data_IF_337383936535
#
_entry.id   IF_337383936535
#
_cell.length_a   1.000
_cell.length_b   1.000
_cell.length_c   1.000
_cell.angle_alpha   90.00
_cell.angle_beta   90.00
_cell.angle_gamma   90.00
#
_symmetry.space_group_name_H-M   'P 1'
#
loop_
_entity.id
_entity.type
_entity.pdbx_description
1 polymer ?
#
# COMPACT_ATOMS: atom_id res chain seq x y z
N UNK A 1 -14.78 17.72 -11.33
CA UNK A 1 -15.78 16.96 -12.13
C UNK A 1 -15.18 16.09 -13.10
N UNK A 2 -13.80 16.71 -13.45
CA UNK A 2 -13.13 15.65 -14.65
C UNK A 2 -12.26 14.35 -13.93
N UNK A 3 -12.12 14.96 -13.15
CA UNK A 3 -11.29 13.54 -11.76
C UNK A 3 -12.38 12.29 -11.61
N UNK A 4 -13.67 12.66 -11.27
CA UNK A 4 -14.75 11.95 -10.79
C UNK A 4 -15.18 11.09 -11.92
N UNK A 5 -15.12 11.61 -13.13
CA UNK A 5 -15.72 10.71 -14.34
C UNK A 5 -14.45 9.98 -14.78
N UNK A 6 -13.23 10.13 -14.60
CA UNK A 6 -12.04 9.82 -15.34
C UNK A 6 -12.17 8.12 -13.85
N UNK A 7 -11.99 8.65 -12.23
CA UNK A 7 -11.82 7.71 -12.07
C UNK A 7 -13.48 6.38 -11.61
N UNK A 8 -14.60 6.86 -12.64
CA UNK A 8 -15.74 6.16 -13.07
C UNK A 8 -15.46 5.05 -14.31
N UNK A 9 -14.83 6.34 -15.13
CA UNK A 9 -14.30 5.17 -16.70
C UNK A 9 -13.36 4.09 -15.99
N UNK A 10 -12.77 4.31 -15.75
CA UNK A 10 -11.23 2.87 -14.81
C UNK A 10 -12.43 2.46 -14.47
N UNK A 11 -12.75 2.71 -13.55
CA UNK A 11 -13.69 1.79 -12.51
C UNK A 11 -14.59 0.79 -13.82
N UNK A 12 -15.46 1.62 -14.72
CA UNK A 12 -16.05 0.49 -15.47
C UNK A 12 -15.12 -0.28 -16.52
N UNK A 13 -13.93 0.11 -16.96
CA UNK A 13 -12.86 -0.36 -17.71
C UNK A 13 -12.30 -1.54 -17.42
N UNK A 14 -11.75 -1.39 -15.87
CA UNK A 14 -11.93 -2.50 -14.97
C UNK A 14 -13.12 -3.66 -14.40
N UNK A 15 -13.91 -3.21 -14.95
CA UNK A 15 -15.41 -4.15 -14.56
C UNK A 15 -15.29 -5.21 -15.57
N UNK A 16 -15.19 -4.28 -16.99
CA UNK A 16 -15.12 -4.97 -18.24
C UNK A 16 -14.35 -5.98 -18.71
N UNK A 17 -12.94 -5.41 -18.13
CA UNK A 17 -11.83 -6.31 -18.27
C UNK A 17 -11.91 -8.02 -17.15
N UNK A 18 -12.27 -7.60 -16.18
CA UNK A 18 -12.19 -8.85 -15.13
C UNK A 18 -13.92 -9.92 -15.47
N UNK A 19 -14.72 -9.17 -16.58
CA UNK A 19 -15.78 -9.75 -17.05
C UNK A 19 -15.19 -10.99 -18.09
N UNK A 20 -14.77 -10.14 -18.67
CA UNK A 20 -13.71 -10.76 -20.16
C UNK A 20 -13.02 -12.05 -19.78
N UNK A 21 -11.93 -11.21 -19.09
CA UNK A 21 -11.29 -12.11 -18.11
C UNK A 21 -11.75 -13.48 -17.57
N UNK A 22 -12.67 -13.72 -16.38
CA UNK A 22 -13.37 -15.21 -16.46
C UNK A 22 -14.62 -15.30 -17.26
N UNK A 23 -14.88 -14.79 -18.15
CA UNK A 23 -15.57 -15.47 -19.36
C UNK A 23 -14.95 -16.31 -20.15
N UNK A 24 -12.74 -16.02 -20.21
CA UNK A 24 -12.04 -16.85 -21.21
C UNK A 24 -11.82 -18.18 -19.97
N UNK A 25 -11.68 -17.54 -18.44
CA UNK A 25 -11.50 -18.56 -17.60
C UNK A 25 -12.31 -19.84 -17.47
N UNK A 26 -13.99 -19.63 -18.14
CA UNK A 26 -14.71 -20.00 -17.61
C UNK A 26 -15.05 -21.09 -19.32
N UNK A 27 -14.58 -20.73 -20.09
CA UNK A 27 -14.50 -21.64 -21.61
C UNK A 27 -12.73 -22.23 -21.17
N UNK A 28 -11.94 -22.08 -20.82
CA UNK A 28 -10.77 -22.81 -20.71
C UNK A 28 -11.29 -24.03 -19.74
N UNK A 29 -12.12 -23.94 -18.34
CA UNK A 29 -12.36 -24.94 -17.89
C UNK A 29 -13.76 -25.72 -18.12
N UNK A 30 -14.08 -25.53 -19.21
CA UNK A 30 -15.32 -26.33 -20.06
C UNK A 30 -14.53 -27.15 -21.27
N UNK A 31 -13.52 -26.48 -21.66
CA UNK A 31 -13.27 -27.31 -22.62
C UNK A 31 -12.30 -28.44 -22.51
N UNK A 32 -12.58 -28.79 -21.41
CA UNK A 32 -12.39 -30.40 -20.21
C UNK A 32 -12.64 -31.27 -21.16
N UNK A 33 -11.90 -32.26 -22.02
CA UNK A 33 -12.53 -33.45 -22.60
C UNK A 33 -13.63 -34.17 -21.96
N UNK A 34 -14.50 -33.99 -21.83
CA UNK A 34 -15.98 -34.67 -21.31
C UNK A 34 -16.48 -35.25 -22.44
N UNK A 35 -16.52 -35.07 -23.85
CA UNK A 35 -17.61 -35.22 -24.70
C UNK A 35 -16.52 -36.65 -25.25
N UNK A 36 -16.24 -37.57 -24.97
CA UNK A 36 -16.13 -38.79 -25.94
C UNK A 36 -17.71 -39.60 -25.34
N UNK A 37 -18.53 -39.58 -25.94
CA UNK A 37 -19.80 -40.33 -25.64
C UNK A 37 -19.87 -42.05 -25.53
N UNK A 38 -18.28 -42.10 -26.33
CA UNK A 38 -18.15 -43.26 -26.79
C UNK A 38 -16.99 -44.00 -26.03
N UNK A 39 -16.35 -43.57 -24.72
CA UNK A 39 -15.36 -43.74 -23.63
C UNK A 39 -15.70 -44.98 -23.12
N UNK A 40 -15.03 -46.55 -22.81
CA UNK A 40 -15.80 -47.41 -21.95
C UNK A 40 -15.91 -46.87 -20.09
N UNK A 41 -16.37 -47.13 -19.71
CA UNK A 41 -16.40 -46.85 -18.12
C UNK A 41 -15.32 -46.91 -17.43
N UNK A 42 -14.62 -47.70 -17.46
CA UNK A 42 -13.30 -48.11 -17.21
C UNK A 42 -12.28 -47.26 -17.42
N UNK A 43 -12.19 -46.53 -18.83
CA UNK A 43 -11.15 -45.17 -19.65
C UNK A 43 -11.44 -43.92 -18.91
N UNK A 44 -12.60 -43.73 -18.80
CA UNK A 44 -13.53 -43.07 -17.84
C UNK A 44 -13.33 -42.41 -16.28
N UNK A 45 -13.12 -43.57 -15.66
CA UNK A 45 -12.78 -43.76 -14.44
C UNK A 45 -10.86 -43.25 -14.45
N UNK A 46 -10.38 -44.22 -15.40
CA UNK A 46 -8.81 -43.62 -15.73
C UNK A 46 -8.81 -42.34 -15.74
N UNK A 47 -9.10 -41.71 -16.31
CA UNK A 47 -9.02 -40.14 -16.73
C UNK A 47 -9.68 -39.10 -15.40
N UNK A 48 -10.62 -40.09 -14.67
CA UNK A 48 -11.06 -38.92 -13.97
C UNK A 48 -9.68 -38.83 -12.73
N UNK A 49 -9.02 -40.05 -12.23
CA UNK A 49 -8.22 -40.47 -11.40
C UNK A 49 -6.80 -39.75 -11.76
N UNK A 50 -6.53 -39.48 -13.33
CA UNK A 50 -5.22 -38.78 -13.37
C UNK A 50 -5.83 -37.58 -13.50
N UNK A 51 -7.01 -36.59 -13.76
CA UNK A 51 -7.34 -34.88 -13.46
C UNK A 51 -7.11 -34.88 -12.01
N UNK A 52 -7.66 -36.19 -11.20
CA UNK A 52 -7.69 -35.45 -9.47
C UNK A 52 -5.88 -35.66 -9.40
N UNK A 53 -4.83 -36.27 -9.81
CA UNK A 53 -3.46 -36.45 -9.47
C UNK A 53 -3.05 -35.25 -10.14
N UNK A 54 -3.39 -34.96 -11.47
CA UNK A 54 -3.14 -33.21 -12.12
C UNK A 54 -2.99 -32.41 -11.11
N UNK A 55 -4.37 -32.39 -10.42
CA UNK A 55 -5.01 -31.46 -9.74
C UNK A 55 -4.15 -31.35 -8.19
N UNK A 56 -3.43 -32.37 -7.33
CA UNK A 56 -3.36 -32.43 -6.19
C UNK A 56 -1.88 -32.33 -6.54
N UNK A 57 -0.81 -32.38 -8.11
CA UNK A 57 0.51 -32.17 -8.13
C UNK A 57 -0.10 -30.30 -8.93
N UNK A 58 -0.41 -29.85 -8.95
CA UNK A 58 -0.76 -28.49 -9.07
C UNK A 58 -0.69 -27.50 -8.08
N UNK A 59 -1.64 -28.13 -7.06
CA UNK A 59 -1.60 -27.69 -5.57
C UNK A 59 -0.45 -27.93 -4.64
N UNK A 60 0.47 -29.32 -4.89
CA UNK A 60 1.58 -29.55 -4.16
C UNK A 60 2.89 -28.56 -4.93
N UNK A 61 2.40 -27.82 -5.93
CA UNK A 61 3.86 -26.40 -6.49
C UNK A 61 3.41 -25.04 -6.10
N UNK A 62 2.59 -24.94 -5.09
CA UNK A 62 1.69 -23.70 -4.75
C UNK A 62 0.68 -23.70 -5.53
N UNK A 63 -0.09 -24.05 -6.23
CA UNK A 63 -1.16 -23.78 -7.20
C UNK A 63 -2.60 -23.16 -6.36
N UNK A 64 -2.43 -23.27 -5.16
CA UNK A 64 -3.58 -22.91 -3.79
C UNK A 64 -3.30 -21.51 -3.50
N UNK A 65 -2.18 -20.97 -3.01
CA UNK A 65 -1.18 -20.30 -3.25
C UNK A 65 -1.36 -18.80 -4.34
N UNK A 66 -1.54 -19.70 -5.24
CA UNK A 66 -1.17 -18.92 -6.91
C UNK A 66 -2.13 -17.95 -6.98
N UNK A 67 -2.16 -16.29 -7.05
CA UNK A 67 -3.47 -15.42 -7.38
C UNK A 67 -3.72 -15.80 -8.95
N UNK A 68 -2.37 -15.87 -9.54
CA UNK A 68 -3.43 -16.02 -11.33
C UNK A 68 -3.89 -17.51 -11.43
N UNK A 69 -5.16 -17.32 -11.77
CA UNK A 69 -6.02 -18.65 -12.24
C UNK A 69 -5.41 -18.76 -13.93
N UNK A 70 -4.84 -18.01 -14.86
CA UNK A 70 -4.41 -18.66 -16.03
C UNK A 70 -3.14 -19.12 -15.88
N UNK A 71 -2.58 -18.75 -14.98
CA UNK A 71 -1.30 -19.78 -14.80
C UNK A 71 -1.55 -20.75 -14.25
N UNK A 72 -2.49 -20.88 -13.17
CA UNK A 72 -2.84 -22.09 -13.03
C UNK A 72 -3.40 -23.18 -13.74
N UNK A 73 -4.12 -22.48 -14.93
CA UNK A 73 -4.79 -23.30 -15.82
C UNK A 73 -3.95 -23.89 -16.93
N UNK A 74 -2.21 -23.47 -17.34
CA UNK A 74 -1.99 -23.59 -18.11
C UNK A 74 -0.74 -24.63 -17.67
N UNK A 75 -0.89 -24.34 -16.13
CA UNK A 75 0.00 -25.05 -15.14
C UNK A 75 -0.56 -26.49 -15.62
N UNK A 76 -1.74 -26.76 -15.21
CA UNK A 76 -2.90 -27.95 -15.41
C UNK A 76 -2.15 -28.34 -16.97
N UNK A 77 -2.53 -27.73 -17.55
CA UNK A 77 -2.32 -28.25 -19.06
C UNK A 77 -1.46 -28.50 -19.59
N UNK A 78 -0.29 -28.25 -18.67
CA UNK A 78 1.29 -28.41 -18.84
C UNK A 78 1.31 -29.87 -18.50
N UNK A 79 0.56 -30.11 -17.78
CA UNK A 79 0.75 -31.56 -17.11
C UNK A 79 -0.09 -32.90 -17.75
N UNK A 80 -1.26 -31.79 -17.92
CA UNK A 80 -2.25 -32.91 -18.82
C UNK A 80 -1.59 -33.36 -20.05
N UNK A 81 -0.62 -32.50 -20.63
CA UNK A 81 0.11 -32.72 -22.29
C UNK A 81 0.94 -33.96 -21.96
N UNK A 82 2.02 -34.03 -20.98
CA UNK A 82 2.72 -34.65 -20.40
C UNK A 82 2.53 -36.23 -20.16
N UNK A 83 1.10 -36.33 -19.74
CA UNK A 83 0.29 -37.36 -19.51
C UNK A 83 -0.19 -38.18 -20.98
N UNK A 84 -0.84 -37.21 -21.73
CA UNK A 84 -1.23 -37.41 -23.36
C UNK A 84 -0.09 -38.20 -23.90
N UNK A 85 1.52 -37.50 -24.00
CA UNK A 85 2.09 -38.06 -24.43
C UNK A 85 2.39 -39.61 -24.15
N UNK A 86 3.05 -39.28 -22.57
CA UNK A 86 3.03 -40.64 -22.43
C UNK A 86 2.07 -41.84 -22.58
N UNK A 87 1.32 -41.50 -22.24
CA UNK A 87 -0.43 -42.53 -22.77
C UNK A 87 -0.30 -42.64 -24.71
N UNK A 88 0.47 -41.98 -25.38
CA UNK A 88 0.14 -41.92 -27.10
C UNK A 88 1.03 -42.88 -27.37
N UNK A 89 3.02 -42.50 -26.34
CA UNK A 89 3.83 -43.69 -26.69
C UNK A 89 3.66 -45.22 -26.25
N UNK A 90 3.18 -44.85 -25.37
CA UNK A 90 2.78 -46.64 -25.38
C UNK A 90 2.02 -47.07 -25.41
N UNK A 91 0.70 -46.77 -25.85
CA UNK A 91 0.29 -46.88 -27.18
C UNK A 91 0.99 -47.38 -28.46
N UNK A 92 1.70 -46.47 -28.71
CA UNK A 92 2.42 -46.50 -29.75
C UNK A 92 3.49 -47.78 -30.03
N UNK A 93 4.21 -47.81 -28.56
CA UNK A 93 4.90 -49.29 -28.45
C UNK A 93 4.20 -50.52 -28.25
N UNK A 94 3.13 -50.18 -28.37
CA UNK A 94 1.86 -51.80 -27.84
C UNK A 94 1.69 -51.81 -29.02
N UNK A 95 1.28 -51.26 -30.69
CA UNK A 95 1.04 -51.11 -31.72
C UNK A 95 2.60 -51.93 -32.17
N UNK A 96 3.40 -51.66 -31.96
CA UNK A 96 4.89 -51.31 -33.08
C UNK A 96 5.33 -52.90 -32.29
N UNK A 97 5.02 -53.77 -31.35
CA UNK A 97 5.29 -54.76 -30.62
C UNK A 97 4.21 -56.31 -31.25
N UNK A 98 2.95 -55.58 -30.77
CA UNK A 98 1.98 -56.69 -31.61
C UNK A 98 2.41 -56.80 -33.29
N UNK A 99 2.72 -55.68 -33.56
CA UNK A 99 2.52 -55.90 -35.31
C UNK A 99 4.13 -56.69 -35.50
N UNK A 100 5.07 -56.30 -34.92
CA UNK A 100 6.60 -57.08 -35.20
C UNK A 100 6.31 -59.06 -34.16
N UNK A 101 5.66 -58.82 -33.57
CA UNK A 101 5.29 -60.09 -32.55
C UNK A 101 4.75 -61.08 -33.14
N UNK A 102 3.45 -60.10 -33.91
CA UNK A 102 2.64 -61.36 -34.65
C UNK A 102 3.10 -61.78 -36.07
N UNK A 103 4.11 -61.62 -36.63
CA UNK A 103 5.13 -61.94 -37.74
C UNK A 103 4.80 -63.56 -37.69
N UNK A 104 4.96 -64.16 -38.91
CA UNK A 104 4.87 -65.54 -38.81
C UNK A 104 6.50 -66.40 -38.36
N UNK A 105 7.08 -65.40 -38.18
CA UNK A 105 8.47 -66.04 -37.54
C UNK A 105 8.65 -65.66 -36.19
N UNK A 106 7.54 -64.85 -35.50
CA UNK A 106 7.34 -64.81 -33.95
C UNK A 106 6.41 -65.88 -33.27
N UNK A 107 5.05 -65.07 -33.05
CA UNK A 107 4.14 -65.68 -32.85
C UNK A 107 3.13 -66.06 -33.37
N UNK A 108 3.35 -65.39 -34.97
CA UNK A 108 2.65 -66.10 -35.79
C UNK A 108 1.26 -65.95 -36.15
N UNK A 109 0.30 -65.05 -35.18
CA UNK A 109 -0.58 -64.45 -34.90
C UNK A 109 -0.65 -63.54 -34.05
N UNK A 110 -1.70 -62.30 -34.09
CA UNK A 110 -2.35 -61.60 -32.95
C UNK A 110 -2.39 -61.54 -31.76
N UNK A 111 -3.54 -63.00 -31.13
CA UNK A 111 -4.10 -63.54 -30.43
C UNK A 111 -2.66 -64.28 -29.46
N UNK A 112 -1.88 -64.60 -30.04
CA UNK A 112 -0.51 -64.88 -29.98
C UNK A 112 -0.06 -63.93 -29.19
N UNK A 113 0.73 -62.88 -29.89
CA UNK A 113 1.27 -61.63 -30.07
C UNK A 113 0.80 -61.05 -28.58
N UNK A 114 -0.26 -61.18 -28.29
CA UNK A 114 -1.23 -60.26 -26.97
C UNK A 114 -1.41 -61.22 -25.78
N UNK A 115 -0.82 -62.33 -25.92
CA UNK A 115 -1.01 -63.45 -24.56
C UNK A 115 0.13 -62.99 -24.00
N UNK A 116 0.11 -63.55 -22.49
CA UNK A 116 1.12 -63.80 -21.78
C UNK A 116 2.52 -64.58 -22.18
N UNK A 117 2.27 -65.63 -22.84
CA UNK A 117 3.59 -66.58 -23.47
C UNK A 117 3.70 -66.56 -24.65
N UNK A 118 3.22 -65.60 -25.65
CA UNK A 118 3.47 -65.65 -27.07
C UNK A 118 2.37 -67.00 -27.72
N UNK A 119 1.16 -67.36 -27.27
CA UNK A 119 0.63 -68.42 -27.59
C UNK A 119 0.72 -69.34 -27.01
N UNK A 120 1.69 -70.23 -26.47
CA UNK A 120 2.27 -71.47 -25.28
C UNK A 120 1.72 -71.39 -24.15
N UNK A 121 1.38 -72.77 -24.10
CA UNK A 121 1.06 -72.76 -22.87
C UNK A 121 1.44 -72.53 -21.35
N UNK A 122 1.11 -72.28 -20.27
CA UNK A 122 2.13 -72.00 -19.00
C UNK A 122 3.21 -72.56 -18.49
N UNK A 123 2.94 -74.49 -19.22
CA UNK A 123 4.09 -74.91 -18.55
C UNK A 123 5.07 -75.40 -19.37
N UNK A 124 4.90 -75.19 -20.74
CA UNK A 124 6.03 -74.99 -21.57
C UNK A 124 6.47 -73.85 -21.83
N UNK A 125 6.25 -72.37 -21.40
CA UNK A 125 6.60 -71.31 -21.10
C UNK A 125 7.37 -70.65 -19.96
N UNK A 126 6.95 -71.61 -18.70
CA UNK A 126 7.78 -71.71 -17.93
C UNK A 126 8.99 -72.20 -17.41
N UNK A 127 9.21 -73.71 -18.55
CA UNK A 127 10.01 -74.41 -18.76
C UNK A 127 11.21 -73.70 -19.61
N UNK A 128 10.48 -72.74 -20.81
CA UNK A 128 11.15 -72.16 -21.67
C UNK A 128 12.02 -70.91 -21.37
N UNK A 129 11.22 -69.74 -20.15
CA UNK A 129 11.61 -69.37 -19.26
C UNK A 129 12.59 -69.34 -18.40
N UNK A 130 12.55 -70.44 -17.79
CA UNK A 130 13.61 -70.86 -16.65
C UNK A 130 14.89 -71.10 -17.66
N UNK A 131 14.99 -71.80 -18.93
CA UNK A 131 16.25 -72.18 -19.15
C UNK A 131 16.68 -70.82 -20.14
N UNK A 132 16.25 -69.81 -20.43
CA UNK A 132 16.51 -68.61 -21.40
C UNK A 132 17.12 -67.78 -20.24
N UNK A 133 16.33 -67.69 -18.88
CA UNK A 133 17.31 -67.17 -18.12
C UNK A 133 18.27 -67.27 -16.98
N UNK A 134 18.06 -68.84 -17.29
CA UNK A 134 19.25 -69.44 -16.52
C UNK A 134 20.63 -69.76 -18.18
N UNK A 135 20.52 -69.58 -18.97
CA UNK A 135 21.36 -68.83 -19.97
C UNK A 135 22.18 -67.68 -20.20
N UNK A 136 20.97 -66.49 -20.02
CA UNK A 136 21.03 -65.23 -19.97
C UNK A 136 22.61 -64.95 -18.36
N UNK A 137 21.81 -65.31 -17.12
CA UNK A 137 22.74 -65.28 -16.19
C UNK A 137 24.20 -65.35 -16.13
N UNK A 138 24.25 -66.51 -16.83
CA UNK A 138 25.54 -67.10 -16.92
C UNK A 138 26.35 -66.62 -18.21
N UNK A 139 26.01 -64.73 -18.59
CA UNK A 139 26.52 -64.09 -19.42
C UNK A 139 28.27 -63.97 -19.14
N UNK A 140 28.91 -64.44 -19.86
CA UNK A 140 30.57 -64.54 -20.28
C UNK A 140 30.15 -64.46 -21.75
N UNK A 141 31.15 -63.45 -22.33
CA UNK A 141 31.61 -63.27 -24.00
C UNK A 141 32.09 -64.70 -24.55
N UNK A 142 31.26 -64.86 -25.47
CA UNK A 142 31.11 -65.88 -26.72
C UNK A 142 30.45 -67.47 -27.01
N UNK A 143 29.35 -66.78 -26.17
CA UNK A 143 28.43 -68.67 -26.19
C UNK A 143 27.68 -68.26 -27.45
N UNK A 144 28.00 -70.01 -28.13
CA UNK A 144 27.24 -70.35 -29.22
C UNK A 144 26.11 -70.26 -29.19
N UNK A 145 24.66 -69.79 -29.83
CA UNK A 145 23.27 -69.91 -30.12
C UNK A 145 22.99 -70.97 -30.03
N UNK A 146 23.53 -72.18 -30.77
CA UNK A 146 23.40 -73.61 -30.30
C UNK A 146 23.06 -74.00 -29.34
N UNK A 147 23.84 -73.64 -28.50
CA UNK A 147 23.98 -74.50 -26.70
C UNK A 147 22.46 -74.34 -26.33
N UNK A 148 21.64 -72.51 -26.51
CA UNK A 148 20.41 -72.52 -26.38
C UNK A 148 19.42 -73.11 -26.58
N UNK A 149 19.41 -73.40 -27.67
CA UNK A 149 18.51 -74.82 -28.67
C UNK A 149 18.65 -75.94 -28.00
N UNK A 150 19.58 -76.42 -28.14
CA UNK A 150 19.70 -77.74 -27.53
C UNK A 150 19.04 -77.85 -26.01
N UNK A 151 19.66 -77.08 -25.24
CA UNK A 151 18.95 -77.12 -23.87
C UNK A 151 17.24 -77.10 -23.89
N UNK A 152 16.74 -76.20 -24.26
CA UNK A 152 15.56 -76.18 -25.05
C UNK A 152 14.80 -76.93 -25.46
N UNK A 153 15.41 -78.12 -26.85
CA UNK A 153 15.24 -78.85 -26.60
C UNK A 153 14.72 -80.20 -26.34
N UNK A 154 15.84 -80.21 -25.52
CA UNK A 154 16.17 -81.35 -23.85
C UNK A 154 14.85 -81.41 -23.21
N UNK A 155 14.83 -80.39 -22.74
CA UNK A 155 12.88 -79.63 -21.57
C UNK A 155 12.08 -79.37 -22.07
N UNK A 156 11.79 -79.43 -23.74
CA UNK A 156 10.48 -78.87 -24.61
C UNK A 156 10.89 -80.26 -25.79
N UNK A 157 10.70 -81.53 -25.22
CA UNK A 157 11.04 -82.63 -26.60
C UNK A 157 9.58 -82.96 -27.56
N UNK A 158 8.30 -82.00 -27.27
CA UNK A 158 7.32 -81.59 -27.49
C UNK A 158 6.92 -81.39 -28.77
N UNK A 159 7.97 -79.78 -28.81
CA UNK A 159 8.00 -78.82 -29.60
C UNK A 159 8.85 -78.35 -30.67
N UNK A 160 9.12 -78.36 -31.73
CA UNK A 160 9.67 -77.99 -32.75
C UNK A 160 11.21 -77.44 -32.88
N UNK A 161 11.95 -77.73 -32.75
CA UNK A 161 13.40 -76.49 -33.12
C UNK A 161 12.44 -74.96 -33.52
N UNK A 162 11.60 -75.26 -34.98
CA UNK A 162 11.34 -74.07 -35.43
C UNK A 162 10.42 -73.02 -34.82
N UNK A 163 9.64 -73.62 -33.91
CA UNK A 163 8.71 -73.12 -32.41
C UNK A 163 9.61 -72.33 -31.70
N UNK A 164 10.42 -72.99 -31.75
CA UNK A 164 11.54 -72.83 -30.46
C UNK A 164 11.98 -71.75 -31.02
N UNK A 165 12.80 -71.36 -31.92
CA UNK A 165 13.19 -70.47 -32.69
C UNK A 165 12.65 -68.94 -32.96
N UNK A 166 11.04 -69.44 -33.35
CA UNK A 166 10.39 -68.25 -33.45
C UNK A 166 9.69 -67.79 -32.42
N UNK A 167 9.77 -68.86 -30.96
CA UNK A 167 9.20 -68.12 -29.30
C UNK A 167 10.87 -67.29 -28.94
N UNK A 168 11.78 -67.71 -28.99
CA UNK A 168 12.90 -67.03 -28.88
C UNK A 168 12.75 -65.49 -29.29
N UNK A 169 12.42 -65.35 -30.68
CA UNK A 169 12.29 -64.15 -31.32
C UNK A 169 10.83 -63.60 -31.07
N UNK A 170 10.04 -64.17 -30.70
CA UNK A 170 8.71 -63.21 -29.73
C UNK A 170 8.99 -62.39 -28.42
N UNK A 171 9.92 -63.40 -27.73
CA UNK A 171 10.81 -63.11 -26.25
C UNK A 171 11.63 -61.93 -26.53
N UNK A 172 12.04 -61.92 -27.56
CA UNK A 172 13.55 -61.01 -27.82
C UNK A 172 12.56 -59.50 -28.28
N UNK A 173 11.26 -59.12 -28.86
CA UNK A 173 10.50 -58.46 -29.40
C UNK A 173 9.91 -58.03 -27.76
N UNK A 174 9.75 -58.85 -27.08
CA UNK A 174 8.73 -58.54 -25.51
C UNK A 174 9.90 -57.81 -25.06
N UNK A 175 11.20 -58.00 -24.48
CA UNK A 175 12.06 -57.79 -23.83
C UNK A 175 12.37 -56.13 -24.09
N UNK A 176 12.73 -56.34 -25.90
CA UNK A 176 12.79 -55.43 -26.19
C UNK A 176 12.10 -53.92 -25.90
N UNK A 177 10.03 -54.24 -25.87
CA UNK A 177 8.97 -53.59 -26.09
C UNK A 177 9.33 -53.22 -24.09
N UNK A 178 9.44 -54.30 -22.97
CA UNK A 178 9.18 -53.82 -22.25
C UNK A 178 10.42 -53.41 -21.71
N UNK A 179 11.73 -53.13 -22.01
CA UNK A 179 12.65 -52.00 -22.04
C UNK A 179 13.16 -50.51 -22.58
N UNK A 180 11.64 -50.60 -23.67
CA UNK A 180 11.36 -49.03 -24.49
C UNK A 180 10.32 -48.84 -23.19
N UNK A 181 9.48 -49.21 -22.86
CA UNK A 181 8.38 -48.84 -22.04
C UNK A 181 8.83 -48.45 -20.56
N UNK A 182 9.65 -48.98 -20.73
CA UNK A 182 10.44 -48.92 -18.98
C UNK A 182 11.28 -47.40 -18.61
N UNK A 183 12.32 -47.14 -20.03
CA UNK A 183 12.89 -46.17 -20.56
C UNK A 183 12.01 -44.80 -20.69
N UNK A 184 10.65 -44.81 -21.58
CA UNK A 184 9.90 -43.65 -21.52
C UNK A 184 9.57 -43.36 -20.48
N UNK A 185 8.60 -44.39 -19.58
CA UNK A 185 8.28 -44.13 -18.27
C UNK A 185 9.35 -43.38 -17.20
N UNK A 186 10.58 -43.55 -16.78
CA UNK A 186 11.67 -43.58 -16.40
C UNK A 186 12.20 -41.52 -17.23
N UNK A 187 11.71 -41.22 -18.34
CA UNK A 187 11.76 -40.19 -18.92
C UNK A 187 10.21 -39.36 -18.59
N UNK A 188 9.40 -39.94 -18.46
CA UNK A 188 8.21 -39.42 -18.10
C UNK A 188 8.67 -38.86 -16.72
N UNK A 189 9.28 -39.23 -15.76
CA UNK A 189 9.66 -39.58 -14.16
C UNK A 189 10.08 -37.97 -13.88
N UNK A 190 11.17 -38.05 -15.17
CA UNK A 190 12.31 -36.80 -14.66
C UNK A 190 12.09 -35.21 -15.61
N UNK A 191 11.09 -35.57 -16.89
CA UNK A 191 9.69 -34.57 -17.12
C UNK A 191 9.13 -34.04 -16.24
N UNK A 192 8.54 -34.69 -16.01
CA UNK A 192 7.86 -34.40 -14.44
C UNK A 192 8.01 -33.52 -13.46
N UNK A 193 9.38 -34.07 -12.79
CA UNK A 193 10.39 -33.42 -11.55
C UNK A 193 11.22 -32.13 -12.34
N UNK A 194 11.10 -31.81 -13.72
CA UNK A 194 11.19 -30.86 -13.99
C UNK A 194 10.05 -29.89 -14.57
N UNK A 195 9.03 -30.26 -14.72
CA UNK A 195 8.30 -29.59 -15.52
C UNK A 195 7.77 -29.30 -13.59
N UNK A 196 7.75 -30.00 -12.38
CA UNK A 196 7.22 -29.38 -11.31
C UNK A 196 8.24 -28.36 -10.57
N UNK A 197 9.34 -28.12 -10.68
CA UNK A 197 10.70 -27.17 -10.50
C UNK A 197 10.26 -26.00 -11.14
N UNK A 198 9.75 -25.77 -12.50
CA UNK A 198 9.39 -24.95 -13.32
C UNK A 198 8.78 -24.02 -12.85
N UNK A 199 7.19 -25.01 -12.90
CA UNK A 199 6.39 -23.97 -12.22
C UNK A 199 6.16 -23.49 -11.08
N UNK A 200 7.19 -24.39 -9.86
CA UNK A 200 6.95 -23.90 -8.33
C UNK A 200 7.53 -22.48 -8.74
N UNK A 201 9.22 -22.58 -9.50
CA UNK A 201 9.58 -21.36 -9.61
C UNK A 201 8.69 -19.83 -10.38
N UNK A 202 7.72 -20.17 -11.32
CA UNK A 202 6.82 -19.57 -12.36
C UNK A 202 5.69 -19.16 -10.66
N UNK A 203 5.22 -19.47 -10.24
CA UNK A 203 4.46 -19.75 -9.42
C UNK A 203 4.60 -18.63 -7.66
N UNK A 204 5.76 -19.13 -7.77
CA UNK A 204 6.73 -18.21 -6.77
C UNK A 204 6.64 -16.96 -7.08
N UNK A 205 7.57 -16.82 -8.60
CA UNK A 205 7.39 -15.40 -9.06
C UNK A 205 6.20 -14.29 -8.94
N UNK A 206 5.14 -15.02 -9.64
CA UNK A 206 3.57 -14.91 -9.92
C UNK A 206 3.10 -14.15 -8.29
N UNK A 207 3.27 -15.10 -7.06
CA UNK A 207 3.14 -14.50 -5.94
C UNK A 207 4.05 -13.19 -5.52
N UNK A 208 5.14 -13.45 -5.40
CA UNK A 208 6.01 -12.37 -5.35
C UNK A 208 5.69 -10.88 -5.92
N UNK A 209 5.34 -11.26 -6.91
CA UNK A 209 5.20 -10.05 -7.77
C UNK A 209 3.38 -9.58 -7.30
N UNK A 210 2.74 -10.06 -7.26
CA UNK A 210 1.18 -9.58 -6.40
C UNK A 210 1.45 -9.16 -5.37
N UNK A 211 2.46 -9.70 -4.31
CA UNK A 211 3.02 -8.97 -3.05
C UNK A 211 3.06 -7.80 -3.42
N UNK A 212 4.23 -7.86 -4.14
CA UNK A 212 4.84 -5.98 -4.52
C UNK A 212 3.95 -5.31 -4.68
N UNK A 213 2.93 -5.69 -5.28
CA UNK A 213 1.77 -4.98 -5.82
C UNK A 213 0.88 -4.43 -4.69
N UNK A 214 0.43 -5.04 -3.79
CA UNK A 214 -0.42 -4.93 -2.68
C UNK A 214 0.37 -4.15 -1.55
N UNK A 215 2.12 -4.61 -1.88
CA UNK A 215 2.79 -3.53 -0.89
C UNK A 215 2.72 -2.02 -1.74
N UNK A 216 2.92 -1.55 -2.69
CA UNK A 216 2.80 -0.38 -3.32
C UNK A 216 1.47 0.34 -3.30
N UNK A 217 0.77 -0.71 -3.50
CA UNK A 217 -0.60 0.41 -3.31
C UNK A 217 -1.52 0.18 -1.88
N UNK A 218 -0.74 -0.28 -0.53
CA UNK A 218 -0.59 0.26 0.59
C UNK A 218 0.07 1.12 1.03
N UNK A 219 0.92 1.56 0.09
CA UNK A 219 2.47 2.58 0.64
C UNK A 219 1.48 3.74 -0.28
N UNK A 220 0.95 3.47 -1.49
CA UNK A 220 0.40 4.92 -2.24
C UNK A 220 -0.73 5.35 -1.32
N UNK A 221 -1.99 4.20 -1.19
CA UNK A 221 -2.87 4.33 0.00
C UNK A 221 -2.70 5.53 1.05
N UNK A 222 -1.21 5.01 1.22
CA UNK A 222 -0.76 5.88 2.95
C UNK A 222 -0.31 7.45 2.62
N UNK A 223 0.38 7.38 1.45
CA UNK A 223 0.60 8.63 1.09
C UNK A 223 -0.50 9.46 0.96
N UNK A 224 -1.34 9.04 0.31
CA UNK A 224 -3.14 9.54 -0.27
C UNK A 224 -3.55 10.13 0.91
N UNK A 225 -3.73 9.51 1.97
CA UNK A 225 -4.56 9.64 3.39
C UNK A 225 -3.89 10.76 4.35
N UNK A 226 -1.78 10.67 3.68
CA UNK A 226 -1.23 12.17 4.72
C UNK A 226 -1.61 13.04 3.64
N UNK A 227 -1.79 13.25 1.99
CA UNK A 227 -2.22 14.49 1.33
C UNK A 227 -3.31 14.72 2.01
N UNK A 228 -4.45 14.25 2.04
CA UNK A 228 -5.79 14.54 2.68
C UNK A 228 -5.55 15.14 3.92
N UNK A 229 -4.85 14.61 4.63
CA UNK A 229 -4.67 15.16 6.02
C UNK A 229 -3.80 16.69 5.68
N UNK A 230 -3.14 16.55 5.40
CA UNK A 230 -2.07 18.02 4.90
C UNK A 230 -3.36 18.93 4.26
N UNK A 231 -3.92 18.59 3.19
CA UNK A 231 -5.17 19.58 2.67
C UNK A 231 -6.09 20.10 3.55
N UNK A 232 -6.69 19.70 5.02
CA UNK A 232 -7.41 19.64 5.95
C UNK A 232 -6.88 20.13 6.92
N UNK A 233 -5.61 20.25 7.14
CA UNK A 233 -4.39 21.19 7.75
C UNK A 233 -4.69 22.66 7.15
N UNK A 234 -4.13 22.56 5.95
CA UNK A 234 -3.76 24.08 5.03
C UNK A 234 -5.28 24.64 4.87
N UNK A 235 -6.50 23.72 4.68
CA UNK A 235 -7.50 24.62 4.89
C UNK A 235 -8.17 24.92 6.35
N UNK A 236 -8.04 24.32 7.66
CA UNK A 236 -8.06 25.18 8.89
C UNK A 236 -7.11 26.29 8.74
N UNK A 237 -6.00 26.36 8.35
CA UNK A 237 -4.69 27.21 8.27
C UNK A 237 -5.64 28.87 7.75
N UNK A 238 -6.08 28.32 6.57
CA UNK A 238 -6.70 29.49 5.80
C UNK A 238 -7.72 29.50 6.46
N UNK A 239 -8.84 29.13 7.06
CA UNK A 239 -9.95 29.73 7.48
C UNK A 239 -9.46 30.51 8.81
N UNK A 240 -8.70 30.42 9.64
CA UNK A 240 -8.10 30.98 11.09
C UNK A 240 -7.16 32.15 10.12
N UNK A 241 -6.64 32.27 9.43
CA UNK A 241 -6.02 33.29 8.95
C UNK A 241 -7.06 34.74 8.22
N UNK A 242 -8.19 33.97 7.52
CA UNK A 242 -9.39 34.86 7.27
C UNK A 242 -9.71 35.65 8.46
N UNK A 243 -10.27 34.59 9.29
CA UNK A 243 -10.86 35.36 10.35
C UNK A 243 -9.86 36.50 11.24
N UNK A 244 -8.78 36.04 11.28
CA UNK A 244 -7.37 37.27 11.83
C UNK A 244 -7.48 38.44 10.91
N UNK A 245 -7.84 38.54 9.75
CA UNK A 245 -7.76 39.49 8.72
C UNK A 245 -8.87 40.20 9.00
N UNK A 246 -10.28 39.88 9.29
CA UNK A 246 -11.13 40.37 9.60
C UNK A 246 -11.27 40.46 10.87
N UNK A 247 -11.12 40.31 12.08
CA UNK A 247 -10.47 40.92 13.43
C UNK A 247 -9.73 42.34 13.13
N UNK A 248 -8.78 42.10 12.55
CA UNK A 248 -7.93 42.97 12.44
C UNK A 248 -8.35 44.28 11.18
N UNK A 249 -9.35 44.11 10.75
CA UNK A 249 -10.09 44.73 10.45
C UNK A 249 -11.27 45.53 10.49
N UNK A 250 -11.87 45.09 11.96
CA UNK A 250 -12.86 44.90 12.72
C UNK A 250 -12.18 46.51 14.44
N UNK A 251 -10.59 46.22 14.51
CA UNK A 251 -10.26 47.03 15.26
C UNK A 251 -10.14 48.01 14.37
N UNK A 252 -9.21 48.29 13.35
CA UNK A 252 -8.98 49.61 12.33
C UNK A 252 -10.44 49.91 12.11
N UNK A 253 -11.38 49.64 12.46
CA UNK A 253 -12.80 50.70 12.06
C UNK A 253 -13.24 51.51 13.23
N UNK A 254 -13.03 50.19 14.36
CA UNK A 254 -13.43 50.85 16.05
C UNK A 254 -12.27 51.82 15.84
N UNK A 255 -10.60 51.56 16.03
CA UNK A 255 -9.91 53.04 16.15
C UNK A 255 -10.42 54.19 15.31
N UNK A 256 -10.76 54.06 13.82
CA UNK A 256 -10.99 55.78 13.15
C UNK A 256 -12.11 55.58 14.16
N UNK A 257 -13.33 55.08 14.57
CA UNK A 257 -14.63 55.61 15.34
C UNK A 257 -14.55 56.29 16.55
N UNK A 258 -13.17 55.82 17.06
CA UNK A 258 -13.32 56.28 18.29
C UNK A 258 -12.28 57.31 18.45
N UNK A 259 -11.09 57.37 17.42
CA UNK A 259 -10.36 59.04 16.79
C UNK A 259 -11.53 60.00 16.70
N UNK A 260 -12.87 59.41 15.54
CA UNK A 260 -13.84 60.68 15.57
C UNK A 260 -14.39 61.27 16.18
N UNK A 261 -14.70 60.13 17.40
CA UNK A 261 -15.37 60.00 18.88
C UNK A 261 -14.42 61.66 19.73
N UNK A 262 -13.67 61.52 20.14
CA UNK A 262 -12.11 62.17 20.22
C UNK A 262 -12.05 63.49 19.63
N UNK A 263 -12.12 63.47 18.30
CA UNK A 263 -11.93 64.74 17.92
C UNK A 263 -12.96 65.59 18.40
N UNK A 264 -14.42 65.04 17.77
CA UNK A 264 -15.83 65.44 18.65
C UNK A 264 -16.23 65.79 19.53
N UNK A 265 -15.59 64.69 20.75
CA UNK A 265 -15.33 65.43 22.49
C UNK A 265 -14.73 66.67 22.57
N UNK A 266 -12.88 66.38 21.65
CA UNK A 266 -12.41 67.74 22.09
C UNK A 266 -13.07 69.16 21.17
N UNK A 267 -13.76 68.71 20.14
CA UNK A 267 -14.56 70.51 19.64
C UNK A 267 -15.69 70.38 20.51
N UNK A 268 -16.02 69.62 21.00
CA UNK A 268 -17.07 69.74 21.93
C UNK A 268 -16.47 70.78 23.24
N UNK A 269 -15.46 70.09 24.07
CA UNK A 269 -14.76 70.80 24.66
C UNK A 269 -14.17 72.14 24.56
N UNK A 270 -13.52 72.21 23.44
CA UNK A 270 -13.09 73.95 22.83
C UNK A 270 -14.61 74.69 22.45
N UNK A 271 -15.68 74.19 22.56
CA UNK A 271 -16.72 75.03 22.38
C UNK A 271 -17.16 75.56 23.57
N UNK A 272 -17.07 74.59 24.55
CA UNK A 272 -17.24 74.59 25.88
C UNK A 272 -16.43 75.85 26.70
N UNK A 273 -15.43 75.57 26.36
CA UNK A 273 -14.36 76.40 26.64
C UNK A 273 -14.07 77.94 26.46
N UNK A 274 -14.46 78.12 25.06
CA UNK A 274 -15.09 79.15 24.24
C UNK A 274 -16.52 79.76 24.91
N UNK A 275 -17.28 79.27 25.13
CA UNK A 275 -18.40 79.82 25.63
C UNK A 275 -17.85 80.15 27.08
N UNK A 276 -17.17 79.40 28.03
CA UNK A 276 -16.78 79.80 29.48
C UNK A 276 -15.89 81.39 29.24
N UNK A 277 -14.94 81.58 28.55
CA UNK A 277 -14.28 82.36 28.15
C UNK A 277 -15.40 83.74 27.69
N UNK A 278 -16.16 83.48 26.97
CA UNK A 278 -17.25 84.65 26.27
C UNK A 278 -18.16 85.05 27.80
N UNK A 279 -18.49 84.35 28.10
CA UNK A 279 -19.02 84.66 29.83
C UNK A 279 -18.07 85.30 30.90
N UNK A 280 -16.95 84.99 30.59
CA UNK A 280 -16.10 85.83 32.10
C UNK A 280 -15.63 87.18 30.70
N UNK A 281 -15.82 87.53 29.92
CA UNK A 281 -15.32 88.65 29.18
C UNK A 281 -16.32 89.47 29.48
N UNK A 282 -17.70 88.71 28.82
CA UNK A 282 -19.14 89.67 29.46
C UNK A 282 -19.53 90.32 30.56
N UNK A 283 -18.98 89.11 31.69
CA UNK A 283 -18.93 89.81 33.42
C UNK A 283 -17.47 90.80 33.57
N UNK A 284 -16.32 90.47 32.28
CA UNK A 284 -15.54 91.63 32.74
C UNK A 284 -15.93 93.03 32.45
N UNK A 285 -16.91 92.85 30.85
CA UNK A 285 -17.60 93.98 30.24
C UNK A 285 -18.35 94.71 31.66
N UNK A 286 -19.55 93.89 32.14
CA UNK A 286 -20.90 94.58 32.79
C UNK A 286 -19.66 95.12 34.40
N UNK A 287 -18.54 94.75 34.60
CA UNK A 287 -18.30 94.78 35.84
C UNK A 287 -17.02 96.14 35.50
N UNK A 288 -16.50 96.21 33.98
CA UNK A 288 -15.78 97.84 33.83
C UNK A 288 -16.68 98.92 33.26
N UNK A 289 -18.14 98.53 32.45
CA UNK A 289 -18.81 99.08 32.19
C UNK A 289 -19.70 99.49 34.27
N UNK A 290 -20.07 98.79 34.94
CA UNK A 290 -20.16 99.56 36.33
C UNK A 290 -19.09 99.92 36.75
N UNK A 291 -17.66 99.93 36.74
CA UNK A 291 -16.53 100.96 37.00
C UNK A 291 -16.60 102.26 36.52
N UNK A 292 -16.95 102.16 35.30
CA UNK A 292 -16.74 103.12 34.46
C UNK A 292 -18.14 104.32 34.85
N UNK A 293 -18.92 104.18 35.09
CA UNK A 293 -20.04 104.19 35.42
C UNK A 293 -19.47 104.95 37.53
N UNK A 294 -19.19 103.63 37.73
CA UNK A 294 -18.38 104.31 39.30
C UNK A 294 -17.66 105.56 38.71
N UNK A 295 -16.63 106.04 38.09
CA UNK A 295 -15.70 106.70 37.33
C UNK A 295 -16.42 107.73 37.05
N UNK A 296 -17.28 107.78 36.67
CA UNK A 296 -18.90 109.06 35.93
C UNK A 296 -18.92 109.52 37.48
N UNK A 297 -19.19 108.59 37.82
CA UNK A 297 -20.09 109.38 39.77
C UNK A 297 -18.64 109.63 40.42
N UNK A 298 -17.29 109.32 40.41
CA UNK A 298 -16.21 109.92 41.07
C UNK A 298 -15.38 111.26 40.55
N UNK A 299 -15.44 111.21 39.48
CA UNK A 299 -14.62 112.43 38.37
C UNK A 299 -15.73 113.66 37.83
N UNK A 300 -17.26 113.96 39.22
CA UNK A 300 -17.54 115.20 39.10
C UNK A 300 -17.13 115.84 40.28
N UNK A 301 -15.83 116.04 40.71
CA UNK A 301 -15.24 116.87 41.29
C UNK A 301 -14.77 116.28 42.90
N UNK A 302 -13.68 117.03 42.98
CA UNK A 302 -12.96 116.72 43.98
C UNK A 302 -11.67 115.83 43.98
N UNK A 303 -10.45 116.70 44.55
CA UNK A 303 -8.82 115.89 44.66
C UNK A 303 -9.00 115.32 45.79
N UNK A 304 -7.67 114.74 45.43
CA UNK A 304 -7.15 113.96 46.58
C UNK A 304 -7.42 113.31 47.90
N UNK A 305 -6.30 111.83 47.61
CA UNK A 305 -6.06 110.86 48.68
C UNK A 305 -6.59 109.75 47.74
N UNK A 306 -5.70 108.78 47.80
CA UNK A 306 -6.20 107.37 48.46
C UNK A 306 -4.81 106.69 47.45
N UNK A 307 -3.54 106.58 47.55
CA UNK A 307 -2.38 105.96 47.16
C UNK A 307 -2.64 104.23 47.91
N UNK A 308 -3.77 103.99 48.44
CA UNK A 308 -3.94 102.88 48.67
C UNK A 308 -4.71 101.25 48.30
N UNK A 309 -5.26 101.83 47.16
CA UNK A 309 -6.35 100.72 46.27
C UNK A 309 -5.25 100.27 45.42
N UNK A 310 -3.95 100.64 45.13
CA UNK A 310 -3.07 99.25 44.28
C UNK A 310 -2.72 97.58 44.90
N UNK A 311 -2.50 97.54 46.20
CA UNK A 311 -2.83 96.36 47.13
C UNK A 311 -3.19 95.54 46.54
N UNK A 312 -4.65 95.67 46.65
CA UNK A 312 -5.74 95.10 46.42
C UNK A 312 -5.91 94.39 45.25
N UNK A 313 -5.44 95.08 44.17
CA UNK A 313 -5.68 94.74 42.57
C UNK A 313 -4.22 93.66 42.51
N UNK A 314 -2.94 94.34 43.29
CA UNK A 314 -1.83 93.15 43.16
C UNK A 314 -2.30 91.70 43.97
N UNK A 315 -2.78 91.86 44.81
CA UNK A 315 -3.17 90.72 45.71
C UNK A 315 -3.89 89.55 45.13
N UNK A 316 -5.41 90.06 44.05
CA UNK A 316 -5.94 89.30 43.25
C UNK A 316 -5.27 88.70 41.77
N UNK A 317 -4.01 89.31 41.20
CA UNK A 317 -3.43 89.47 40.16
C UNK A 317 -2.37 87.97 40.88
N UNK A 318 -1.56 88.04 42.13
CA UNK A 318 -0.81 86.78 42.66
C UNK A 318 -1.69 86.09 42.70
N UNK A 319 -2.71 85.99 43.43
CA UNK A 319 -4.14 84.65 44.06
C UNK A 319 -4.11 84.18 42.44
N UNK A 320 -4.15 84.79 40.67
CA UNK A 320 -4.78 84.17 39.76
C UNK A 320 -3.29 83.77 39.35
N UNK A 321 -1.84 83.65 39.55
CA UNK A 321 -0.75 83.65 39.20
C UNK A 321 -0.56 81.98 39.63
N UNK A 322 -0.83 82.18 41.20
CA UNK A 322 -0.58 80.97 41.83
C UNK A 322 -1.21 80.07 41.69
N UNK A 323 -2.87 80.09 41.06
CA UNK A 323 -3.50 78.83 40.79
C UNK A 323 -3.09 78.31 39.37
N UNK A 324 -2.32 79.42 38.27
CA UNK A 324 -1.96 78.74 36.98
C UNK A 324 -0.66 77.90 37.51
N UNK A 325 0.04 78.72 38.80
CA UNK A 325 1.24 77.61 38.51
C UNK A 325 0.75 76.58 39.11
N UNK A 326 -0.17 76.17 40.05
CA UNK A 326 -0.67 75.11 40.69
C UNK A 326 -1.19 73.74 39.47
N UNK A 327 -1.96 74.39 38.65
CA UNK A 327 -2.02 73.71 37.81
C UNK A 327 -1.23 73.23 37.01
N UNK A 328 0.14 74.31 36.41
CA UNK A 328 1.23 73.21 35.66
C UNK A 328 1.72 72.32 36.13
N UNK A 329 1.66 72.89 37.57
CA UNK A 329 2.75 71.47 38.57
C UNK A 329 1.85 69.73 38.52
N UNK A 330 0.35 69.99 38.65
CA UNK A 330 -0.54 68.98 38.40
C UNK A 330 -0.42 68.37 37.71
N UNK A 331 -0.24 69.26 36.00
CA UNK A 331 -0.39 68.87 34.42
C UNK A 331 1.44 67.85 34.29
N UNK A 332 2.29 68.44 34.64
CA UNK A 332 3.66 68.52 34.69
C UNK A 332 3.74 66.81 35.26
N UNK A 333 3.14 66.61 36.44
CA UNK A 333 2.85 65.20 37.38
C UNK A 333 2.37 64.52 36.74
N UNK A 334 1.57 64.57 36.03
CA UNK A 334 0.19 63.89 35.32
C UNK A 334 0.96 63.25 34.29
N UNK A 335 1.43 64.54 33.60
CA UNK A 335 2.73 64.19 31.95
C UNK A 335 3.34 62.48 32.53
N UNK A 336 4.09 62.92 34.00
CA UNK A 336 5.53 62.26 34.26
C UNK A 336 4.70 60.82 34.77
N UNK A 337 3.46 60.47 35.41
CA UNK A 337 2.60 59.58 35.49
C UNK A 337 2.44 59.16 34.12
N UNK A 338 2.35 59.17 33.25
CA UNK A 338 1.69 59.31 32.17
C UNK A 338 3.45 58.25 31.00
N UNK A 339 3.99 59.00 31.40
CA UNK A 339 5.67 58.54 30.86
C UNK A 339 6.28 57.38 31.34
N UNK A 340 5.87 57.51 32.72
CA UNK A 340 6.28 56.25 33.37
C UNK A 340 5.14 54.90 32.98
N UNK A 341 4.08 55.01 32.76
CA UNK A 341 3.10 53.97 32.52
C UNK A 341 4.00 53.57 30.96
N UNK A 342 3.73 54.47 29.98
CA UNK A 342 4.41 54.41 29.04
C UNK A 342 5.71 53.52 28.62
N UNK A 343 6.83 53.71 29.38
CA UNK A 343 8.50 52.55 29.92
C UNK A 343 7.64 51.72 30.61
N UNK A 344 6.65 51.26 31.71
CA UNK A 344 6.43 50.22 32.38
C UNK A 344 5.76 49.19 31.02
N UNK A 345 4.97 49.72 30.59
CA UNK A 345 4.59 48.91 29.11
C UNK A 345 5.46 48.39 27.77
N UNK A 346 6.32 49.31 27.81
CA UNK A 346 7.51 48.98 26.82
C UNK A 346 8.24 47.69 27.13
N UNK A 347 8.51 47.92 28.48
CA UNK A 347 9.00 46.51 29.83
C UNK A 347 8.74 45.83 29.75
N UNK A 348 7.14 45.58 29.90
CA UNK A 348 5.91 44.32 30.23
C UNK A 348 5.97 44.31 28.59
N UNK A 349 6.14 44.75 27.72
CA UNK A 349 6.21 43.36 26.15
C UNK A 349 6.99 43.18 25.57
N UNK A 350 8.69 43.66 26.19
CA UNK A 350 9.69 43.13 25.85
C UNK A 350 9.94 41.33 26.78
N UNK A 351 9.27 41.68 28.35
CA UNK A 351 9.51 40.17 28.88
C UNK A 351 8.26 39.17 28.66
N UNK A 352 7.38 39.62 27.22
CA UNK A 352 6.37 38.61 27.05
C UNK A 352 7.11 38.05 25.96
N UNK A 353 7.52 38.81 25.10
CA UNK A 353 8.71 38.48 23.92
C UNK A 353 9.80 37.42 24.30
N UNK A 354 10.38 37.87 25.64
CA UNK A 354 11.26 37.00 25.87
C UNK A 354 11.12 35.85 26.36
N UNK A 355 10.01 35.55 27.34
CA UNK A 355 9.29 34.26 27.53
C UNK A 355 8.53 33.76 26.73
N UNK A 356 8.49 33.86 25.43
CA UNK A 356 7.79 33.36 24.34
C UNK A 356 8.95 33.05 23.43
N UNK A 357 9.70 33.36 23.70
CA UNK A 357 10.94 32.65 22.48
C UNK A 357 11.96 31.87 23.52
N UNK A 358 11.74 31.77 25.26
CA UNK A 358 11.92 30.91 25.72
C UNK A 358 11.14 29.11 25.67
N UNK A 359 9.97 29.38 25.20
CA UNK A 359 9.19 28.36 25.18
C UNK A 359 9.30 28.01 23.91
N UNK A 360 9.81 28.85 22.77
CA UNK A 360 9.62 28.22 21.41
C UNK A 360 11.39 27.85 21.15
N UNK A 361 12.32 27.44 22.15
CA UNK A 361 13.68 27.25 21.90
C UNK A 361 14.02 25.97 22.78
N UNK A 362 13.23 26.51 24.23
CA UNK A 362 13.09 24.75 25.02
C UNK A 362 12.46 23.57 24.15
N UNK A 363 11.16 23.82 23.32
CA UNK A 363 10.52 22.80 23.23
C UNK A 363 11.03 21.56 21.66
N UNK A 364 12.32 22.35 21.61
CA UNK A 364 13.21 21.26 20.19
C UNK A 364 14.02 20.77 21.10
N UNK A 365 14.51 20.43 21.93
CA UNK A 365 16.06 20.02 22.46
C UNK A 365 15.55 18.56 23.39
N UNK A 366 14.34 18.02 24.14
CA UNK A 366 13.77 16.96 24.65
C UNK A 366 13.03 16.11 23.87
N UNK A 367 13.33 15.48 22.65
CA UNK A 367 12.32 14.49 21.87
C UNK A 367 13.57 13.55 21.52
N UNK A 368 14.64 13.51 21.75
CA UNK A 368 15.80 12.04 21.21
C UNK A 368 16.64 12.20 22.30
N UNK A 369 15.74 10.93 23.69
CA UNK A 369 16.58 10.18 24.66
C UNK A 369 15.83 9.18 24.71
N UNK A 370 15.66 7.86 23.79
CA UNK A 370 15.18 6.51 23.78
C UNK A 370 16.04 5.58 24.60
N UNK A 371 15.71 5.56 25.72
CA UNK A 371 16.53 4.27 26.91
C UNK A 371 16.45 3.19 26.17
N UNK A 372 18.20 2.44 25.95
CA UNK A 372 17.92 1.31 25.80
C UNK A 372 17.94 0.37 26.97
N UNK A 373 16.47 -0.65 26.79
CA UNK A 373 16.25 -1.51 27.83
C UNK A 373 17.25 -2.59 27.44
N UNK A 374 17.73 -3.04 28.80
CA UNK A 374 18.80 -4.26 29.00
C UNK A 374 17.70 -4.85 29.87
N UNK A 375 17.34 -5.78 29.38
CA UNK A 375 16.93 -6.93 30.27
C UNK A 375 17.18 -8.74 29.67
N UNK A 376 17.54 -9.40 30.77
CA UNK A 376 18.04 -10.88 30.64
C UNK A 376 18.21 -11.48 29.83
N UNK A 377 19.57 -12.11 30.05
CA UNK A 377 20.05 -13.76 29.19
C UNK A 377 19.87 -14.25 30.57
N UNK A 378 19.40 -15.71 29.91
CA UNK A 378 19.55 -16.79 30.42
C UNK A 378 18.77 -18.28 30.21
N UNK A 379 19.18 -18.83 29.23
CA UNK A 379 19.42 -20.58 29.55
C UNK A 379 20.01 -21.03 28.26
N UNK A 380 21.62 -21.25 28.79
CA UNK A 380 21.68 -22.91 28.31
C UNK A 380 21.21 -24.17 28.71
N UNK A 381 20.75 -24.93 27.71
CA UNK A 381 21.53 -26.43 27.61
C UNK A 381 21.30 -27.04 26.47
N UNK A 382 22.09 -27.78 26.00
CA UNK A 382 22.00 -28.82 24.93
C UNK A 382 21.71 -29.91 24.61
N UNK A 383 21.48 -29.93 23.52
CA UNK A 383 21.59 -31.52 22.65
C UNK A 383 21.96 -31.53 21.29
#
# INVERSE_FOLDING_TARGET
>A
MIEATLEEEVYACDQDFQSCYRAVLSSLREDRPADSTCADKSTLQSLEAQEQQIAAMVDAVGGAECPDEMLRLEVAASFRDLYTELRADLAQYEREFVSAASAGDAAGSREAATSKGGGWNEADEERFVKVLRGFERKQGAGRNPQLLYDQLMAVLPAISLKEIMKHVKFHQHLRFHKQKSKDRQREFQRRMQELQTEVREQIRVAVEQEQEKEQKLQQWQTQQQQCQQLQGQVAQWRVTKEAKERIEQQQREIERVMEEQAKQEEELHWKRKLAQQRLVVEDYKSVRLGLQYILELLFGGYCFILTSCFAAVCCRKEKVLGRMAGEKVLVEEEQKREAERAVQSVVNAERVEYRHNELQVGGHSLSCASNPSADSVSHLVAC
#
